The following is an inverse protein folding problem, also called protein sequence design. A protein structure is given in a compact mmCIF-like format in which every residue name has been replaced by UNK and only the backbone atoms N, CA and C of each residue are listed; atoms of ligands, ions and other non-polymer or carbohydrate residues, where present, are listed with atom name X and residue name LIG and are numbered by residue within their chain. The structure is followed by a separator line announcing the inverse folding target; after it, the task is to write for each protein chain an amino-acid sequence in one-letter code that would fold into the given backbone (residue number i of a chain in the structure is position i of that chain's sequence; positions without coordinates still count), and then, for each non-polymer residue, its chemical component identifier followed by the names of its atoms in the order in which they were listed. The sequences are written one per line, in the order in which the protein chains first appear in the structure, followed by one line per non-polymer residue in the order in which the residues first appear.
data_IF_359933726496
#
_entry.id   IF_359933726496
#
_cell.length_a   1.000
_cell.length_b   1.000
_cell.length_c   1.000
_cell.angle_alpha   90.00
_cell.angle_beta   90.00
_cell.angle_gamma   90.00
#
_symmetry.space_group_name_H-M   'P 1'
#
loop_
_entity.id
_entity.type
_entity.pdbx_description
1 polymer ?
#
# COMPACT_ATOMS: atom_id res chain seq x y z
N UNK A 1 26.65 -26.35 -12.68
CA UNK A 1 25.33 -25.48 -12.67
C UNK A 1 24.37 -26.18 -13.13
N UNK A 2 24.00 -26.11 -14.45
CA UNK A 2 22.94 -26.22 -15.34
C UNK A 2 22.40 -27.91 -14.97
N UNK A 3 23.35 -28.81 -15.25
CA UNK A 3 22.92 -30.04 -14.88
C UNK A 3 21.91 -30.06 -13.09
N UNK A 4 22.74 -29.21 -12.21
CA UNK A 4 22.15 -29.55 -11.17
C UNK A 4 21.02 -29.30 -11.26
N UNK A 5 20.51 -28.10 -12.01
CA UNK A 5 19.14 -27.67 -12.15
C UNK A 5 17.90 -28.15 -12.94
N UNK A 6 18.61 -28.68 -13.95
CA UNK A 6 17.84 -30.03 -14.68
C UNK A 6 17.00 -30.92 -13.89
N UNK A 7 18.25 -31.67 -12.84
CA UNK A 7 18.03 -32.44 -11.91
C UNK A 7 16.83 -32.31 -10.95
N UNK A 8 16.64 -30.48 -10.20
CA UNK A 8 15.92 -29.81 -9.53
C UNK A 8 14.66 -29.96 -10.10
N UNK A 9 14.65 -29.37 -11.44
CA UNK A 9 13.30 -29.50 -12.16
C UNK A 9 12.65 -30.92 -12.23
N UNK A 10 13.27 -31.85 -12.46
CA UNK A 10 12.52 -33.17 -12.65
C UNK A 10 12.34 -34.03 -11.01
N UNK A 11 12.54 -33.22 -9.54
CA UNK A 11 12.70 -33.64 -9.20
C UNK A 11 13.34 -34.46 -7.95
N UNK A 12 14.52 -34.79 -8.72
CA UNK A 12 15.85 -35.18 -8.04
C UNK A 12 16.70 -34.85 -7.23
N UNK A 13 16.38 -33.89 -6.27
CA UNK A 13 16.74 -33.28 -5.41
C UNK A 13 18.24 -33.53 -4.84
N UNK A 14 18.43 -35.20 -4.61
CA UNK A 14 19.66 -36.08 -4.27
C UNK A 14 20.70 -35.64 -4.88
N UNK A 15 20.25 -35.98 -6.13
CA UNK A 15 21.21 -36.06 -7.90
C UNK A 15 21.74 -34.00 -7.51
N UNK A 16 20.65 -33.16 -7.51
CA UNK A 16 20.70 -31.83 -7.50
C UNK A 16 22.02 -31.40 -6.70
N UNK A 17 21.59 -31.88 -5.10
CA UNK A 17 22.85 -31.95 -3.96
C UNK A 17 24.22 -31.87 -4.07
N UNK A 18 24.16 -33.37 -4.93
CA UNK A 18 25.82 -33.72 -5.24
C UNK A 18 25.91 -32.81 -6.63
N UNK A 19 25.59 -32.50 -7.37
CA UNK A 19 26.16 -31.78 -8.77
C UNK A 19 26.76 -30.32 -7.90
N UNK A 20 25.72 -29.59 -6.93
CA UNK A 20 26.35 -28.66 -6.67
C UNK A 20 27.15 -28.66 -5.90
N UNK A 21 27.24 -29.44 -4.31
CA UNK A 21 28.64 -29.93 -4.00
C UNK A 21 29.76 -29.97 -4.78
N UNK A 22 29.75 -30.83 -6.18
CA UNK A 22 31.09 -31.01 -6.91
C UNK A 22 31.02 -29.48 -7.65
N UNK A 23 30.17 -28.80 -8.13
CA UNK A 23 30.27 -27.58 -8.91
C UNK A 23 30.72 -26.51 -7.66
N UNK A 24 30.75 -26.93 -6.37
CA UNK A 24 31.14 -25.79 -4.98
C UNK A 24 33.02 -25.97 -5.00
N UNK A 25 32.96 -27.51 -5.24
CA UNK A 25 34.36 -27.83 -5.02
C UNK A 25 35.33 -27.69 -5.96
N UNK A 26 34.65 -27.58 -7.18
CA UNK A 26 35.44 -26.66 -8.33
C UNK A 26 35.42 -25.51 -8.63
N UNK A 27 34.66 -24.98 -7.96
CA UNK A 27 34.47 -23.31 -7.59
C UNK A 27 35.73 -22.77 -6.90
N UNK A 28 35.89 -23.33 -5.30
CA UNK A 28 36.45 -22.72 -4.43
C UNK A 28 38.39 -23.47 -4.73
N UNK A 29 38.44 -24.82 -5.73
CA UNK A 29 39.56 -24.85 -5.93
C UNK A 29 39.94 -23.85 -7.11
N UNK A 30 39.45 -23.31 -8.03
CA UNK A 30 39.75 -22.47 -9.40
C UNK A 30 39.65 -20.87 -8.85
N UNK A 31 39.17 -21.05 -7.54
CA UNK A 31 38.83 -19.50 -7.00
C UNK A 31 37.58 -18.65 -7.83
N UNK A 32 36.39 -19.36 -8.61
CA UNK A 32 35.78 -18.89 -9.56
C UNK A 32 34.42 -18.07 -9.31
N UNK A 33 34.24 -16.95 -9.71
CA UNK A 33 33.40 -16.29 -9.69
C UNK A 33 32.07 -16.43 -10.28
N UNK A 34 31.63 -17.46 -10.28
CA UNK A 34 30.51 -18.31 -10.23
C UNK A 34 30.08 -19.03 -8.53
N UNK A 35 31.26 -18.73 -7.70
CA UNK A 35 30.83 -19.70 -6.88
C UNK A 35 29.72 -19.37 -5.56
N UNK A 36 29.43 -18.02 -5.62
CA UNK A 36 28.27 -17.46 -5.09
C UNK A 36 26.83 -17.96 -5.46
N UNK A 37 26.92 -17.77 -6.93
CA UNK A 37 26.24 -18.81 -8.26
C UNK A 37 25.81 -19.94 -7.53
N UNK A 38 26.89 -20.84 -7.26
CA UNK A 38 26.91 -22.43 -6.80
C UNK A 38 26.21 -22.15 -5.31
N UNK A 39 26.40 -21.23 -4.92
CA UNK A 39 26.58 -21.40 -3.05
C UNK A 39 24.40 -21.21 -2.58
N UNK A 40 24.29 -20.20 -4.17
CA UNK A 40 22.76 -19.35 -3.53
C UNK A 40 21.98 -20.37 -4.16
N UNK A 41 22.37 -21.09 -5.31
CA UNK A 41 21.76 -22.26 -5.73
C UNK A 41 21.67 -23.46 -4.63
N UNK A 42 22.71 -23.97 -3.37
CA UNK A 42 22.60 -24.43 -2.63
C UNK A 42 21.25 -24.37 -1.85
N UNK A 43 21.39 -23.02 -1.44
CA UNK A 43 20.34 -22.11 -0.48
C UNK A 43 18.88 -22.63 -0.93
N UNK A 44 18.77 -22.70 -2.27
CA UNK A 44 17.56 -22.71 -2.79
C UNK A 44 16.76 -24.20 -2.85
N UNK A 45 17.96 -25.26 -2.46
CA UNK A 45 17.72 -26.77 -2.18
C UNK A 45 17.60 -26.87 -0.72
N UNK A 46 18.27 -26.07 0.16
CA UNK A 46 17.90 -25.60 1.63
C UNK A 46 16.33 -25.38 1.61
N UNK A 47 15.85 -24.59 1.21
CA UNK A 47 14.49 -23.97 0.99
C UNK A 47 13.38 -24.73 0.56
N UNK A 48 13.55 -26.04 -0.59
CA UNK A 48 13.11 -26.55 -0.67
C UNK A 48 12.67 -27.90 0.01
N UNK A 49 13.96 -28.09 0.63
CA UNK A 49 13.78 -29.18 2.21
C UNK A 49 13.54 -28.75 3.46
N UNK A 50 13.24 -27.44 3.42
CA UNK A 50 12.98 -26.67 4.85
C UNK A 50 13.73 -26.66 5.80
N UNK A 51 15.01 -26.19 5.25
CA UNK A 51 16.28 -25.90 6.30
C UNK A 51 16.68 -24.88 5.79
N UNK A 52 15.98 -23.99 7.28
CA UNK A 52 16.02 -22.22 6.82
C UNK A 52 17.59 -21.83 7.51
N UNK A 53 17.65 -22.77 8.33
CA UNK A 53 19.64 -22.46 9.53
C UNK A 53 20.07 -22.22 8.58
N UNK A 54 20.45 -23.33 7.42
CA UNK A 54 20.94 -23.72 6.16
C UNK A 54 20.87 -23.05 5.26
N UNK A 55 20.07 -22.65 4.88
CA UNK A 55 19.68 -21.40 3.76
C UNK A 55 20.16 -20.08 4.55
N UNK A 56 20.05 -19.55 5.78
CA UNK A 56 20.77 -18.27 5.91
C UNK A 56 22.11 -18.62 5.61
N UNK A 57 22.75 -19.32 6.37
CA UNK A 57 24.10 -19.68 6.35
C UNK A 57 24.68 -19.36 5.07
N UNK A 58 23.82 -20.66 4.16
CA UNK A 58 24.73 -20.35 2.31
C UNK A 58 24.09 -19.08 2.10
N UNK A 59 22.94 -18.36 2.44
CA UNK A 59 23.04 -16.80 1.72
C UNK A 59 24.33 -15.97 2.00
N UNK A 60 24.45 -15.83 3.17
CA UNK A 60 25.24 -15.28 3.90
C UNK A 60 26.49 -15.64 3.17
N UNK A 61 27.55 -16.70 3.21
CA UNK A 61 28.38 -17.06 2.65
C UNK A 61 28.50 -16.54 0.51
N UNK A 62 27.09 -16.98 0.16
CA UNK A 62 26.84 -16.20 -1.39
C UNK A 62 27.58 -14.77 -1.16
N UNK A 63 26.83 -13.90 -0.32
CA UNK A 63 26.95 -12.58 -0.27
C UNK A 63 28.84 -12.69 0.12
N UNK A 64 29.32 -13.19 0.90
CA UNK A 64 30.85 -13.21 1.24
C UNK A 64 31.77 -13.34 -0.04
N UNK A 65 31.31 -14.37 -0.79
CA UNK A 65 31.99 -15.17 -2.31
C UNK A 65 32.03 -14.02 -3.41
N UNK A 66 30.33 -13.46 -3.08
CA UNK A 66 30.01 -12.27 -4.19
C UNK A 66 30.64 -10.80 -4.36
N UNK A 67 30.92 -10.55 -3.01
CA UNK A 67 31.64 -9.49 -2.49
C UNK A 67 33.14 -9.61 -2.85
N UNK A 68 33.34 -10.79 -2.46
CA UNK A 68 35.29 -11.08 -2.83
C UNK A 68 35.53 -10.84 -4.45
N UNK A 69 34.70 -11.35 -5.05
CA UNK A 69 34.90 -11.34 -6.82
C UNK A 69 34.90 -9.67 -7.39
N UNK A 70 34.16 -8.78 -6.47
CA UNK A 70 33.75 -7.56 -7.10
C UNK A 70 32.94 -7.62 -7.90
N UNK A 71 32.03 -8.56 -8.25
CA UNK A 71 30.44 -8.14 -9.30
C UNK A 71 29.80 -7.48 -8.86
N UNK A 72 29.51 -6.24 -8.75
CA UNK A 72 27.67 -5.90 -8.11
C UNK A 72 26.59 -6.04 -8.20
N UNK A 73 26.44 -7.10 -10.06
CA UNK A 73 24.88 -7.74 -9.86
C UNK A 73 24.89 -8.66 -9.31
N UNK A 74 26.07 -9.62 -9.03
CA UNK A 74 25.83 -10.92 -8.28
C UNK A 74 26.02 -10.43 -6.76
N UNK A 75 26.58 -9.34 -6.16
CA UNK A 75 26.37 -8.84 -4.69
C UNK A 75 25.11 -8.70 -4.57
N UNK A 76 24.24 -7.97 -5.81
CA UNK A 76 22.99 -7.65 -5.38
C UNK A 76 21.63 -8.82 -5.80
N UNK A 77 22.38 -10.03 -6.30
CA UNK A 77 21.57 -11.20 -6.39
C UNK A 77 21.77 -11.82 -4.84
N UNK A 78 23.05 -12.49 -4.16
CA UNK A 78 22.88 -12.79 -3.44
C UNK A 78 22.37 -11.88 -2.24
N UNK A 79 22.29 -10.51 -2.23
CA UNK A 79 21.86 -9.79 -1.20
C UNK A 79 20.31 -10.11 -1.31
N UNK A 80 19.97 -9.80 -2.35
CA UNK A 80 18.24 -10.25 -2.61
C UNK A 80 17.68 -11.57 -1.93
N UNK A 81 18.50 -12.83 -1.94
CA UNK A 81 18.15 -14.10 -1.21
C UNK A 81 18.88 -13.96 -0.09
N UNK A 82 19.58 -13.31 0.58
CA UNK A 82 19.86 -13.33 1.91
C UNK A 82 18.94 -12.52 2.59
N UNK A 83 18.38 -11.06 1.86
CA UNK A 83 17.67 -10.35 2.53
C UNK A 83 16.00 -11.44 2.58
N UNK A 84 15.65 -12.17 1.88
CA UNK A 84 14.33 -13.00 2.12
C UNK A 84 14.69 -14.12 2.74
N UNK A 85 15.89 -14.54 2.80
CA UNK A 85 16.48 -16.05 4.00
C UNK A 85 16.47 -15.02 5.31
N UNK A 86 16.72 -14.04 5.62
CA UNK A 86 16.51 -13.61 6.89
C UNK A 86 15.19 -13.09 6.99
N UNK A 87 14.28 -12.45 6.33
CA UNK A 87 12.98 -11.57 6.42
C UNK A 87 12.02 -12.92 7.18
N UNK A 88 12.29 -14.69 7.06
CA UNK A 88 11.33 -15.24 7.62
C UNK A 88 11.67 -15.46 9.49
N UNK A 89 12.70 -15.20 9.58
CA UNK A 89 12.91 -15.26 11.05
C UNK A 89 12.92 -13.73 11.47
N UNK A 90 13.33 -12.27 10.61
CA UNK A 90 13.81 -11.42 11.43
C UNK A 90 13.59 -10.33 9.95
N UNK A 91 12.12 -9.51 9.97
CA UNK A 91 11.88 -8.77 9.06
C UNK A 91 12.79 -7.56 8.98
N UNK A 92 13.18 -6.78 10.39
CA UNK A 92 13.94 -5.91 10.91
C UNK A 92 15.37 -6.15 10.10
N UNK A 93 16.13 -7.12 10.30
CA UNK A 93 17.19 -6.92 10.39
C UNK A 93 17.55 -7.49 8.74
N UNK A 94 16.63 -7.64 7.50
CA UNK A 94 15.87 -8.17 6.47
C UNK A 94 16.28 -6.85 5.93
N UNK A 95 15.92 -6.06 6.16
CA UNK A 95 15.78 -4.39 5.58
C UNK A 95 17.20 -3.69 4.73
N UNK A 96 18.15 -4.05 5.40
CA UNK A 96 19.52 -3.76 5.28
C UNK A 96 19.93 -4.31 4.32
N UNK A 97 20.15 -5.77 3.85
CA UNK A 97 20.46 -6.19 2.71
C UNK A 97 19.68 -6.03 1.83
N UNK A 98 18.35 -5.74 1.81
CA UNK A 98 17.09 -5.69 0.57
C UNK A 98 17.47 -4.52 0.14
N UNK A 99 17.96 -3.22 0.69
CA UNK A 99 17.77 -1.99 0.71
C UNK A 99 19.03 -1.63 -0.55
N UNK A 100 20.47 -2.59 -0.10
CA UNK A 100 21.40 -2.37 -0.59
C UNK A 100 21.74 -3.57 -1.90
N UNK A 101 20.78 -4.11 -1.86
CA UNK A 101 20.23 -5.35 -3.12
C UNK A 101 19.77 -4.44 -3.97
N UNK A 102 18.76 -3.84 -3.67
CA UNK A 102 18.03 -2.59 -4.52
C UNK A 102 18.87 -1.23 -4.89
N UNK A 103 19.61 -0.90 -4.31
CA UNK A 103 20.46 0.20 -5.01
C UNK A 103 21.54 -0.48 -6.01
N UNK A 104 21.81 -1.57 -5.66
CA UNK A 104 23.21 -2.06 -6.52
C UNK A 104 22.54 -2.47 -7.74
N UNK A 105 20.97 -2.88 -7.52
CA UNK A 105 20.18 -3.19 -9.04
C UNK A 105 20.09 -1.74 -9.79
N UNK A 106 19.50 -0.89 -9.29
CA UNK A 106 19.07 0.44 -9.59
C UNK A 106 20.67 0.96 -10.18
N UNK A 107 21.83 1.20 -9.82
CA UNK A 107 22.96 1.86 -10.24
C UNK A 107 23.60 0.53 -11.36
N UNK A 108 23.89 -0.60 -11.37
CA UNK A 108 24.14 -1.07 -12.54
C UNK A 108 23.16 -2.16 -13.47
N UNK A 109 22.53 -2.75 -13.05
CA UNK A 109 21.20 -3.04 -13.62
C UNK A 109 20.03 -2.51 -13.66
N UNK A 110 19.37 -1.79 -14.03
CA UNK A 110 18.00 -0.92 -13.84
C UNK A 110 17.08 -1.70 -14.59
N UNK A 111 15.79 -1.13 -14.56
CA UNK A 111 15.19 -2.14 -15.45
C UNK A 111 14.93 -3.98 -15.59
N UNK A 112 16.03 -4.53 -15.22
CA UNK A 112 15.92 -6.20 -15.58
C UNK A 112 14.81 -7.34 -14.61
N UNK A 113 14.91 -8.71 -15.06
CA UNK A 113 13.82 -9.07 -14.37
C UNK A 113 14.17 -9.45 -13.38
N UNK A 114 15.82 -9.50 -13.03
CA UNK A 114 16.22 -9.92 -11.57
C UNK A 114 16.35 -8.51 -10.39
N UNK A 115 15.81 -6.92 -10.97
CA UNK A 115 16.17 -5.90 -10.72
C UNK A 115 13.95 -5.82 -10.03
N UNK A 116 13.25 -6.61 -11.08
CA UNK A 116 12.12 -6.77 -11.12
C UNK A 116 11.68 -7.57 -9.08
N UNK A 117 12.61 -8.74 -9.37
CA UNK A 117 12.34 -9.64 -8.06
C UNK A 117 12.82 -9.00 -6.70
N UNK A 118 13.70 -8.26 -7.16
CA UNK A 118 14.58 -7.78 -5.78
C UNK A 118 13.43 -6.38 -5.11
N UNK A 119 12.92 -5.94 -6.19
CA UNK A 119 11.56 -4.45 -5.88
C UNK A 119 10.85 -5.47 -5.21
N UNK A 120 9.68 -6.51 -5.33
CA UNK A 120 8.86 -7.30 -5.37
C UNK A 120 9.60 -8.17 -4.15
N UNK A 121 10.89 -8.48 -3.62
CA UNK A 121 11.20 -8.71 -2.46
C UNK A 121 11.35 -8.20 -1.71
N UNK A 122 11.93 -6.73 -1.58
CA UNK A 122 12.02 -5.32 -1.00
C UNK A 122 10.50 -4.65 -0.52
N UNK A 123 9.59 -5.12 -1.37
CA UNK A 123 8.38 -4.75 -0.74
C UNK A 123 7.24 -5.46 0.08
N UNK A 124 8.23 -6.27 0.03
CA UNK A 124 7.43 -7.66 0.68
C UNK A 124 7.99 -7.43 2.34
N UNK A 125 9.50 -7.36 2.35
CA UNK A 125 10.12 -6.67 3.86
C UNK A 125 9.30 -5.53 4.19
N UNK A 126 9.77 -4.79 3.72
CA UNK A 126 9.34 -3.21 3.79
C UNK A 126 7.47 -3.32 4.64
N UNK A 127 6.49 -4.12 3.71
CA UNK A 127 5.23 -4.64 4.51
C UNK A 127 5.62 -4.88 5.88
N UNK A 128 6.27 -6.05 6.09
CA UNK A 128 6.21 -6.84 6.89
C UNK A 128 7.21 -6.04 8.24
N UNK A 129 7.84 -5.07 8.18
CA UNK A 129 8.54 -4.07 8.83
C UNK A 129 7.60 -2.93 9.03
N UNK A 130 6.23 -2.99 8.76
CA UNK A 130 5.31 -1.63 9.07
C UNK A 130 5.47 -0.37 8.14
N UNK A 131 6.42 -0.79 6.98
CA UNK A 131 6.79 0.70 5.92
C UNK A 131 5.94 0.61 4.78
N UNK A 132 4.51 0.68 5.06
CA UNK A 132 3.31 0.30 4.48
C UNK A 132 3.86 1.44 2.98
N UNK A 133 4.56 2.57 3.23
CA UNK A 133 4.38 3.59 1.95
C UNK A 133 5.77 3.21 1.05
N UNK A 134 6.97 2.65 1.82
CA UNK A 134 8.14 2.11 1.20
C UNK A 134 7.21 1.43 0.26
N UNK A 135 6.71 0.17 0.96
CA UNK A 135 6.25 -1.21 0.58
C UNK A 135 5.74 -0.64 -1.27
N UNK A 136 4.25 0.17 -0.86
CA UNK A 136 3.79 0.48 -1.91
C UNK A 136 4.30 1.33 -3.19
N UNK A 137 5.63 2.31 -2.92
CA UNK A 137 6.19 2.53 -3.66
C UNK A 137 7.17 1.38 -4.66
N UNK A 138 7.79 0.21 -4.08
CA UNK A 138 8.46 -0.88 -4.56
C UNK A 138 7.75 -1.74 -5.43
N UNK A 139 6.47 -1.83 -4.98
CA UNK A 139 5.23 -2.82 -5.23
C UNK A 139 5.15 -2.23 -6.78
N UNK A 140 4.63 -0.87 -7.27
CA UNK A 140 4.68 0.05 -8.34
C UNK A 140 5.21 -0.20 -8.99
N UNK A 141 6.81 0.08 -8.66
CA UNK A 141 7.74 -0.13 -9.66
C UNK A 141 7.98 -1.87 -10.39
N UNK A 142 7.73 -2.73 -9.21
CA UNK A 142 7.83 -4.29 -9.78
C UNK A 142 7.11 -4.01 -11.12
N UNK A 143 5.40 -3.74 -10.13
CA UNK A 143 4.20 -4.16 -11.39
C UNK A 143 4.35 -3.64 -12.42
N UNK A 144 5.22 -2.45 -12.62
CA UNK A 144 5.45 -1.84 -13.74
C UNK A 144 6.59 -2.64 -15.33
N UNK A 145 8.02 -2.91 -13.97
CA UNK A 145 8.80 -4.14 -14.77
C UNK A 145 8.21 -5.17 -15.12
N UNK A 146 7.16 -5.90 -14.10
CA UNK A 146 6.59 -7.44 -14.54
C UNK A 146 5.43 -6.95 -15.98
N UNK A 147 5.19 -5.94 -15.49
CA UNK A 147 4.14 -5.28 -17.26
C UNK A 147 4.91 -5.63 -18.32
N UNK A 148 6.08 -4.50 -18.36
CA UNK A 148 6.87 -4.20 -19.72
C UNK A 148 7.77 -5.81 -20.04
N UNK A 149 7.76 -7.16 -18.84
CA UNK A 149 8.19 -8.15 -19.57
C UNK A 149 7.00 -8.90 -20.14
N UNK A 150 5.82 -8.45 -19.82
CA UNK A 150 4.55 -9.69 -20.13
C UNK A 150 4.36 -10.24 -19.07
N UNK A 151 5.06 -10.56 -18.09
CA UNK A 151 5.03 -11.36 -17.01
C UNK A 151 3.58 -11.28 -15.74
N UNK A 152 2.44 -11.41 -16.45
CA UNK A 152 1.00 -11.44 -15.93
C UNK A 152 0.86 -11.69 -14.43
N UNK A 153 1.75 -13.11 -13.66
CA UNK A 153 1.60 -13.81 -12.73
C UNK A 153 2.27 -12.46 -11.85
N UNK A 154 3.20 -11.72 -12.17
CA UNK A 154 3.92 -10.78 -11.14
C UNK A 154 2.96 -9.49 -11.28
N UNK A 155 2.41 -9.13 -12.05
CA UNK A 155 1.33 -7.99 -12.30
C UNK A 155 0.53 -8.43 -11.34
N UNK A 156 -0.25 -9.51 -11.74
CA UNK A 156 -1.72 -10.24 -10.63
C UNK A 156 -0.77 -9.48 -9.11
N UNK A 157 -0.17 -10.36 -8.82
CA UNK A 157 0.46 -10.37 -7.56
C UNK A 157 0.78 -8.79 -6.65
N UNK A 158 1.47 -8.05 -7.98
CA UNK A 158 1.84 -6.43 -7.35
C UNK A 158 0.53 -6.19 -7.23
N UNK A 159 -0.60 -6.23 -7.76
CA UNK A 159 -2.05 -5.75 -7.61
C UNK A 159 -2.93 -6.03 -6.42
N UNK A 160 -2.69 -7.41 -6.11
CA UNK A 160 -3.03 -7.64 -4.83
C UNK A 160 -2.59 -7.13 -3.65
N UNK A 161 -1.36 -7.06 -3.50
CA UNK A 161 -0.60 -6.23 -2.20
C UNK A 161 -0.76 -4.55 -2.32
N UNK A 162 -0.77 -3.95 -3.69
CA UNK A 162 -0.89 -3.10 -3.61
C UNK A 162 -2.76 -2.46 -3.28
N UNK A 163 -3.59 -3.10 -3.67
CA UNK A 163 -4.65 -3.35 -2.80
C UNK A 163 -5.01 -3.32 -1.11
N UNK A 164 -4.51 -4.46 -1.26
CA UNK A 164 -4.26 -4.62 0.59
C UNK A 164 -3.48 -3.46 1.71
N UNK A 165 -2.53 -3.00 0.79
CA UNK A 165 -1.74 -2.07 1.05
C UNK A 165 -2.70 -0.37 1.24
N UNK A 166 -3.00 -0.41 0.01
CA UNK A 166 -4.16 1.06 -0.01
C UNK A 166 -4.98 1.13 0.65
N UNK A 167 -5.76 0.08 1.37
CA UNK A 167 -7.17 -0.18 2.56
C UNK A 167 -6.38 0.25 3.88
N UNK A 168 -4.75 0.03 4.10
CA UNK A 168 -4.38 0.65 5.25
C UNK A 168 -4.05 2.17 5.16
N UNK A 169 -3.82 2.56 3.91
CA UNK A 169 -3.88 4.34 4.21
C UNK A 169 -4.82 4.80 3.64
N UNK A 170 -6.36 4.49 3.96
CA UNK A 170 -7.68 5.27 3.37
C UNK A 170 -7.68 5.31 5.02
N UNK A 171 -7.64 7.15 5.71
CA UNK A 171 -8.19 7.56 7.18
C UNK A 171 -9.42 7.63 6.94
N UNK A 172 -10.50 7.98 5.94
CA UNK A 172 -12.14 7.65 6.03
C UNK A 172 -12.55 7.84 4.79
N UNK A 173 -13.70 7.43 4.29
CA UNK A 173 -15.04 7.43 3.30
C UNK A 173 -15.72 8.24 3.93
N UNK A 174 -16.20 9.52 2.58
CA UNK A 174 -17.74 10.57 2.84
C UNK A 174 -18.44 9.96 2.34
N UNK A 175 -19.69 9.66 3.03
CA UNK A 175 -21.06 9.93 2.32
C UNK A 175 -21.68 11.44 2.77
N UNK A 176 -22.22 11.87 1.62
CA UNK A 176 -23.02 12.97 1.50
C UNK A 176 -24.18 12.98 1.75
N UNK A 177 -24.84 13.41 2.58
CA UNK A 177 -26.16 13.51 2.40
C UNK A 177 -27.10 15.44 2.65
N UNK A 178 -27.94 15.55 2.38
CA UNK A 178 -28.40 16.92 2.52
C UNK A 178 -28.92 17.17 4.09
N UNK A 179 -29.17 16.39 5.12
CA UNK A 179 -29.33 16.27 6.49
C UNK A 179 -28.80 15.14 7.07
N UNK A 180 -28.22 15.14 7.98
CA UNK A 180 -27.29 14.24 8.75
C UNK A 180 -28.58 13.11 9.44
N UNK A 181 -29.99 13.77 9.85
CA UNK A 181 -30.81 12.88 10.22
C UNK A 181 -30.84 11.44 9.07
N UNK A 182 -31.27 12.36 7.82
CA UNK A 182 -31.84 10.91 7.38
C UNK A 182 -30.57 10.24 6.38
N UNK A 183 -29.03 10.74 6.27
CA UNK A 183 -27.61 10.82 6.04
C UNK A 183 -27.77 9.50 6.87
N UNK A 184 -28.00 9.74 8.36
CA UNK A 184 -27.65 8.44 9.39
C UNK A 184 -28.41 7.61 9.26
N UNK A 185 -29.77 7.81 8.61
CA UNK A 185 -30.72 6.86 8.86
C UNK A 185 -30.13 5.62 7.43
N UNK A 186 -29.81 6.50 6.76
CA UNK A 186 -29.80 5.70 5.57
C UNK A 186 -28.61 4.61 5.39
N UNK A 187 -27.30 5.07 6.01
CA UNK A 187 -26.24 4.57 6.61
C UNK A 187 -26.34 3.66 7.14
N UNK A 188 -27.14 3.72 8.47
CA UNK A 188 -27.60 2.47 9.38
C UNK A 188 -28.47 1.43 8.94
N UNK A 189 -29.23 1.94 7.91
CA UNK A 189 -29.79 0.71 6.88
C UNK A 189 -28.83 -0.08 6.10
N UNK A 190 -27.86 0.68 5.36
CA UNK A 190 -27.00 0.32 5.04
C UNK A 190 -25.82 -0.72 5.47
N UNK A 191 -25.14 -0.10 7.03
CA UNK A 191 -24.13 -0.77 7.82
C UNK A 191 -25.09 -1.82 8.63
N UNK A 192 -26.06 -1.52 8.93
CA UNK A 192 -26.65 -2.40 9.86
C UNK A 192 -26.05 -1.39 11.61
N UNK A 193 -25.66 -0.39 11.63
CA UNK A 193 -24.73 -0.10 12.79
C UNK A 193 -25.44 1.82 12.02
N UNK A 194 -25.95 2.55 13.77
CA UNK A 194 -26.74 3.79 13.68
C UNK A 194 -25.18 4.72 13.61
N UNK A 195 -24.91 5.72 13.14
CA UNK A 195 -23.58 6.40 13.38
C UNK A 195 -24.08 6.78 14.57
N UNK A 196 -22.58 7.98 14.99
CA UNK A 196 -22.75 8.51 16.02
C UNK A 196 -22.40 10.26 16.16
N UNK A 197 -22.92 11.11 16.61
CA UNK A 197 -22.87 12.48 16.55
C UNK A 197 -21.64 12.90 16.39
N UNK A 198 -20.77 13.16 15.69
CA UNK A 198 -19.40 13.79 15.87
C UNK A 198 -18.79 15.00 16.18
N UNK A 199 -19.95 16.04 15.68
CA UNK A 199 -19.90 17.23 15.96
C UNK A 199 -20.01 18.28 15.15
N UNK A 200 -19.50 19.41 15.13
CA UNK A 200 -19.90 20.58 14.12
C UNK A 200 -18.58 20.91 13.16
N UNK A 201 -18.85 21.39 12.07
CA UNK A 201 -17.38 22.29 11.84
C UNK A 201 -17.80 23.49 11.51
N UNK A 202 -17.30 24.59 12.47
CA UNK A 202 -17.95 25.94 12.20
C UNK A 202 -17.00 26.55 11.04
N UNK A 203 -15.58 26.20 10.39
CA UNK A 203 -15.25 26.91 9.44
C UNK A 203 -16.03 26.49 8.21
N UNK A 204 -16.35 25.30 8.30
CA UNK A 204 -16.96 24.67 6.79
C UNK A 204 -18.38 24.62 6.62
N UNK A 205 -19.19 25.00 7.42
CA UNK A 205 -20.90 24.92 7.68
C UNK A 205 -21.16 23.72 7.53
N UNK A 206 -20.61 22.56 8.32
CA UNK A 206 -21.09 21.30 8.27
C UNK A 206 -21.36 20.91 10.19
N UNK A 207 -22.07 19.39 10.04
CA UNK A 207 -22.15 18.28 10.72
C UNK A 207 -21.58 17.03 10.54
N UNK A 208 -20.88 16.17 11.47
CA UNK A 208 -21.05 15.01 10.84
C UNK A 208 -21.83 13.96 11.69
N UNK A 209 -21.98 12.51 11.66
CA UNK A 209 -21.68 11.53 11.84
C UNK A 209 -20.49 10.13 11.90
N UNK A 210 -20.49 9.66 13.07
CA UNK A 210 -19.71 8.39 12.37
C UNK A 210 -19.61 6.89 12.75
N UNK A 211 -18.68 5.68 12.33
CA UNK A 211 -19.11 4.47 12.28
C UNK A 211 -17.17 4.80 12.40
N UNK A 212 -17.12 3.35 13.26
CA UNK A 212 -15.87 3.41 12.70
C UNK A 212 -15.56 1.74 12.12
N UNK A 213 -14.59 2.00 10.66
CA UNK A 213 -14.49 0.72 9.87
C UNK A 213 -12.52 -0.02 10.17
N UNK A 214 -12.34 0.11 11.41
CA UNK A 214 -11.20 -0.09 12.33
C UNK A 214 -10.77 1.08 12.99
N UNK A 215 -9.56 0.54 13.77
CA UNK A 215 -8.80 1.73 14.26
C UNK A 215 -8.15 2.88 13.66
N UNK A 216 -7.95 2.57 12.42
CA UNK A 216 -7.32 3.95 11.38
C UNK A 216 -8.36 3.87 10.11
N UNK A 217 -9.35 3.63 10.21
CA UNK A 217 -10.58 4.01 9.12
C UNK A 217 -12.51 4.51 10.11
N UNK A 218 -12.72 5.29 9.67
CA UNK A 218 -13.59 5.62 9.28
C UNK A 218 -14.76 5.92 8.35
N UNK A 219 -16.45 5.66 8.44
CA UNK A 219 -16.95 6.26 7.76
C UNK A 219 -17.64 7.83 8.21
N UNK A 220 -17.72 8.55 7.51
CA UNK A 220 -18.03 9.98 7.48
C UNK A 220 -19.64 10.48 6.82
N UNK A 221 -20.61 10.47 7.80
CA UNK A 221 -22.21 11.44 7.33
C UNK A 221 -21.44 12.22 7.22
N UNK A 222 -21.75 13.27 6.39
CA UNK A 222 -21.66 14.90 6.05
C UNK A 222 -23.04 15.25 5.75
N UNK A 223 -23.39 16.82 6.46
CA UNK A 223 -24.25 17.30 5.81
C UNK A 223 -23.91 18.75 6.48
N UNK A 224 -24.84 19.97 5.95
CA UNK A 224 -25.01 21.27 5.80
C UNK A 224 -25.53 21.24 7.96
N UNK A 225 -24.77 22.20 8.24
CA UNK A 225 -25.37 22.34 9.58
C UNK A 225 -26.29 23.83 9.51
N UNK A 226 -27.72 23.68 9.84
CA UNK A 226 -28.49 24.90 9.48
C UNK A 226 -28.24 25.91 10.24
N UNK A 227 -27.30 25.94 11.81
CA UNK A 227 -27.07 26.51 12.34
C UNK A 227 -25.88 27.34 12.20
N UNK A 228 -24.99 27.39 11.39
CA UNK A 228 -23.50 27.74 11.10
C UNK A 228 -24.15 28.96 9.82
N UNK A 229 -23.41 29.20 8.93
CA UNK A 229 -22.76 30.15 8.06
C UNK A 229 -22.53 29.10 6.88
N UNK A 230 -23.24 29.23 5.92
CA UNK A 230 -23.73 28.16 4.72
C UNK A 230 -22.21 27.59 4.27
N UNK A 231 -21.76 26.63 3.74
CA UNK A 231 -20.17 26.63 3.10
C UNK A 231 -19.65 26.90 1.95
N UNK A 232 -18.70 27.56 1.91
CA UNK A 232 -18.00 27.96 0.51
C UNK A 232 -18.57 26.94 -0.60
N UNK A 233 -18.89 27.30 -2.26
CA UNK A 233 -19.35 26.92 -3.16
C UNK A 233 -17.89 26.30 -3.34
N UNK A 234 -18.63 24.89 -3.90
CA UNK A 234 -17.48 23.85 -4.33
C UNK A 234 -17.94 22.67 -3.75
N UNK A 235 -16.81 21.73 -4.37
CA UNK A 235 -17.34 20.38 -4.30
C UNK A 235 -18.25 19.62 -3.31
N UNK A 236 -18.12 19.97 -2.48
CA UNK A 236 -18.52 19.57 -0.81
C UNK A 236 -20.47 20.42 -1.08
N UNK A 237 -20.35 21.62 -2.24
CA UNK A 237 -21.95 21.83 -2.20
C UNK A 237 -22.59 21.33 -2.89
N UNK A 238 -21.96 20.74 -4.08
CA UNK A 238 -22.69 20.42 -5.48
C UNK A 238 -23.43 18.89 -5.26
N UNK A 239 -22.72 18.00 -3.85
CA UNK A 239 -22.99 16.99 -3.60
C UNK A 239 -24.26 16.77 -2.62
N UNK A 240 -24.67 17.84 -2.24
CA UNK A 240 -25.72 17.92 -0.71
C UNK A 240 -27.20 17.01 -1.71
N UNK A 241 -27.31 17.19 -2.85
CA UNK A 241 -28.59 17.56 -4.02
C UNK A 241 -28.56 15.79 -4.43
N UNK A 242 -27.49 14.82 -4.06
CA UNK A 242 -27.15 13.80 -4.63
C UNK A 242 -26.58 13.10 -3.64
N UNK A 243 -27.12 12.21 -2.31
CA UNK A 243 -26.95 11.50 -1.06
C UNK A 243 -25.87 10.30 -1.81
N UNK A 244 -24.43 10.15 -1.56
CA UNK A 244 -23.89 8.75 -1.35
C UNK A 244 -22.20 8.80 -1.14
N UNK A 245 -21.88 7.88 -1.47
CA UNK A 245 -20.57 8.41 -1.50
C UNK A 245 -19.51 8.87 -2.45
N UNK A 246 -18.88 9.89 -2.26
CA UNK A 246 -18.00 10.89 -3.00
C UNK A 246 -16.65 11.77 -2.89
N UNK A 247 -16.17 11.21 -1.81
CA UNK A 247 -14.91 11.30 -1.52
C UNK A 247 -14.55 10.44 -0.42
N UNK A 248 -13.02 11.10 -0.14
CA UNK A 248 -12.33 9.53 0.39
C UNK A 248 -11.32 10.43 1.07
N UNK A 249 -10.33 10.34 2.07
CA UNK A 249 -9.23 10.39 2.45
C UNK A 249 -8.15 9.63 3.02
N UNK A 250 -6.80 10.03 2.54
CA UNK A 250 -6.07 9.77 3.09
C UNK A 250 -5.09 10.14 4.19
N UNK A 251 -4.35 9.20 4.86
CA UNK A 251 -3.54 9.56 6.26
C UNK A 251 -2.43 10.09 5.84
N UNK A 252 -1.41 10.95 6.44
CA UNK A 252 -0.24 11.24 6.17
C UNK A 252 0.43 11.85 6.92
N UNK A 253 1.84 11.18 7.38
CA UNK A 253 2.58 12.17 7.88
C UNK A 253 3.29 12.81 7.49
N UNK A 254 3.78 13.45 5.86
CA UNK A 254 4.76 14.27 5.00
C UNK A 254 3.48 15.32 4.31
N UNK A 255 2.27 15.42 4.87
CA UNK A 255 1.29 16.23 4.62
C UNK A 255 1.89 17.36 3.08
N UNK A 256 2.67 18.40 3.69
CA UNK A 256 3.09 19.65 2.46
C UNK A 256 3.82 18.62 1.50
N UNK A 257 4.64 17.55 2.04
CA UNK A 257 5.49 17.35 0.46
C UNK A 257 4.33 16.48 -0.08
N UNK A 258 3.68 15.55 0.18
CA UNK A 258 2.34 14.86 -0.84
C UNK A 258 1.36 15.52 -1.15
N UNK A 259 1.39 16.93 -0.60
CA UNK A 259 0.39 17.68 -1.44
C UNK A 259 1.11 18.45 -2.44
N UNK A 260 2.72 18.82 -2.60
CA UNK A 260 3.30 19.48 -3.71
C UNK A 260 3.90 17.77 -4.88
N UNK A 261 3.84 17.17 -3.94
CA UNK A 261 4.25 16.36 -5.14
C UNK A 261 3.04 15.82 -6.04
N UNK A 262 1.81 15.62 -5.79
CA UNK A 262 0.73 15.80 -6.36
C UNK A 262 0.21 16.02 -7.80
N UNK A 263 0.25 15.24 -8.88
CA UNK A 263 0.06 16.19 -10.39
C UNK A 263 -1.44 16.56 -10.58
N UNK A 264 -2.54 16.78 -9.42
CA UNK A 264 -3.43 17.01 -9.41
C UNK A 264 -3.18 17.88 -8.20
N UNK A 265 -4.22 19.80 -8.16
CA UNK A 265 -4.25 20.44 -7.10
C UNK A 265 -4.54 19.79 -6.01
N UNK A 266 -4.17 19.81 -5.11
CA UNK A 266 -4.89 19.66 -3.80
C UNK A 266 -5.59 20.31 -2.81
N UNK A 267 -5.07 22.08 -3.31
CA UNK A 267 -4.91 22.93 -3.03
C UNK A 267 -4.39 23.26 -1.67
N UNK A 268 -4.71 24.47 -1.10
CA UNK A 268 -3.65 24.63 0.41
C UNK A 268 -3.67 23.86 1.47
N UNK A 269 -2.93 23.67 2.21
CA UNK A 269 -2.84 22.84 3.42
C UNK A 269 -3.92 23.83 4.49
N UNK A 270 -4.72 23.39 5.07
CA UNK A 270 -5.11 24.33 6.16
C UNK A 270 -5.70 23.48 7.25
N UNK A 271 -6.38 24.25 8.66
CA UNK A 271 -6.10 23.60 9.75
C UNK A 271 -7.42 23.24 9.49
N UNK A 272 -8.05 21.91 10.05
CA UNK A 272 -9.29 21.65 10.10
C UNK A 272 -9.87 21.53 12.30
N UNK A 273 -11.37 21.90 12.45
CA UNK A 273 -11.51 21.76 13.24
C UNK A 273 -13.00 21.08 13.82
N UNK A 274 -13.07 20.53 14.77
CA UNK A 274 -14.52 20.25 14.56
C UNK A 274 -14.68 20.27 16.55
N UNK A 275 -16.26 21.05 16.69
CA UNK A 275 -16.18 20.85 17.97
C UNK A 275 -17.62 19.77 17.90
N UNK A 276 -17.06 18.90 19.20
CA UNK A 276 -17.76 17.88 19.70
C UNK A 276 -18.42 17.98 20.61
N UNK A 277 -19.54 17.04 20.62
CA UNK A 277 -21.16 17.35 21.76
C UNK A 277 -20.60 17.32 23.09
N UNK A 278 -19.57 17.02 23.41
CA UNK A 278 -18.81 17.25 24.88
C UNK A 278 -18.37 18.09 25.32
N UNK A 279 -17.98 19.49 24.24
CA UNK A 279 -17.60 20.41 24.37
C UNK A 279 -15.96 20.97 24.00
N UNK A 280 -15.40 19.41 23.85
CA UNK A 280 -14.21 19.08 23.24
C UNK A 280 -13.75 19.88 21.94
N UNK A 281 -12.62 20.03 21.58
CA UNK A 281 -12.22 20.58 20.55
C UNK A 281 -11.00 19.29 19.47
N UNK A 282 -11.15 18.99 18.68
CA UNK A 282 -10.46 18.36 17.67
C UNK A 282 -9.60 18.97 16.83
N UNK A 283 -8.82 18.91 16.49
CA UNK A 283 -7.95 19.77 15.59
C UNK A 283 -6.97 19.31 14.74
N UNK A 284 -6.89 19.03 13.66
CA UNK A 284 -5.44 18.06 12.50
C UNK A 284 -5.02 19.61 11.62
N UNK A 285 -4.68 18.87 10.42
CA UNK A 285 -4.43 19.60 9.52
C UNK A 285 -4.51 18.57 8.17
N UNK A 286 -4.97 19.42 7.23
CA UNK A 286 -5.37 18.83 6.09
C UNK A 286 -5.11 19.91 4.75
N UNK A 287 -4.92 18.76 3.37
CA UNK A 287 -5.43 19.49 2.63
C UNK A 287 -6.90 19.80 2.13
N UNK A 288 -7.17 21.31 1.24
CA UNK A 288 -8.22 22.07 0.63
C UNK A 288 -9.27 20.49 0.54
N UNK A 289 -10.48 20.43 0.93
CA UNK A 289 -11.77 19.86 0.81
C UNK A 289 -12.54 20.45 -0.23
N UNK A 290 -12.18 22.01 -0.69
CA UNK A 290 -13.24 22.78 -1.81
C UNK A 290 -13.12 22.33 -2.91
N UNK A 291 -11.71 21.99 -2.88
CA UNK A 291 -10.55 22.09 -4.10
C UNK A 291 -10.97 21.12 -5.39
N UNK A 292 -10.97 21.26 -6.40
CA UNK A 292 -11.65 20.11 -7.92
C UNK A 292 -10.71 18.80 -7.63
N UNK A 293 -10.82 17.75 -6.66
CA UNK A 293 -9.45 16.92 -6.88
C UNK A 293 -10.12 15.74 -7.98
N UNK A 294 -10.53 16.26 -9.52
CA UNK A 294 -11.02 15.18 -10.01
C UNK A 294 -11.98 14.84 -10.17
N UNK A 295 -13.29 16.32 -9.92
CA UNK A 295 -13.98 15.14 -9.24
C UNK A 295 -14.29 14.67 -8.17
N UNK A 296 -13.50 14.70 -7.48
CA UNK A 296 -12.72 14.25 -6.00
C UNK A 296 -12.48 12.67 -6.09
N UNK A 297 -12.03 12.13 -7.21
CA UNK A 297 -11.65 10.89 -7.80
C UNK A 297 -10.41 10.65 -6.61
N UNK A 298 -9.65 12.02 -6.91
CA UNK A 298 -7.95 11.90 -5.71
C UNK A 298 -8.31 12.32 -4.56
N UNK A 299 -7.60 11.44 -3.50
CA UNK A 299 -8.00 11.64 -2.02
C UNK A 299 -8.00 13.17 -1.33
N UNK A 300 -8.16 13.56 -0.48
CA UNK A 300 -7.64 14.81 0.36
C UNK A 300 -6.60 14.27 1.51
N UNK A 301 -5.43 14.66 1.78
CA UNK A 301 -5.08 14.52 2.82
C UNK A 301 -5.17 15.05 3.60
N UNK A 302 -4.67 14.19 5.09
CA UNK A 302 -5.49 14.60 6.70
C UNK A 302 -3.92 14.23 7.40
N UNK A 303 -3.55 15.05 8.24
CA UNK A 303 -2.99 14.85 9.22
C UNK A 303 -3.30 15.04 10.70
N UNK A 304 -3.52 14.13 11.43
CA UNK A 304 -4.31 14.70 12.86
C UNK A 304 -3.61 14.98 13.93
N UNK A 305 -1.80 15.01 13.80
CA UNK A 305 -1.13 15.46 14.98
C UNK A 305 -1.41 14.31 16.09
N UNK A 306 -1.09 14.75 17.25
CA UNK A 306 -1.26 14.26 18.40
C UNK A 306 -2.99 14.25 18.96
N UNK A 307 -3.98 14.21 17.58
CA UNK A 307 -5.45 14.28 17.88
C UNK A 307 -5.88 13.04 17.85
N UNK A 308 -6.51 12.14 18.51
CA UNK A 308 -7.24 10.94 18.79
C UNK A 308 -7.93 10.83 17.79
N UNK A 309 -7.33 9.84 16.76
CA UNK A 309 -8.18 9.40 15.52
C UNK A 309 -9.48 8.99 16.14
N UNK A 310 -10.75 9.66 14.94
CA UNK A 310 -11.84 9.35 15.14
C UNK A 310 -12.47 7.92 14.89
N UNK A 311 -12.07 7.25 14.70
CA UNK A 311 -12.13 5.72 14.31
C UNK A 311 -12.11 4.79 15.61
N UNK A 312 -10.94 5.33 16.30
CA UNK A 312 -10.92 4.64 17.91
C UNK A 312 -12.09 4.89 18.66
N UNK A 313 -12.71 5.87 18.85
CA UNK A 313 -14.43 6.18 19.16
C UNK A 313 -15.19 5.92 18.43
N UNK A 314 -15.63 5.87 17.66
CA UNK A 314 -16.95 5.73 16.75
C UNK A 314 -17.56 4.11 16.70
N UNK A 315 -18.63 4.29 16.92
CA UNK A 315 -19.37 2.18 16.90
C UNK A 315 -19.07 1.88 15.55
N UNK A 316 -18.37 0.80 15.81
CA UNK A 316 -17.97 0.23 15.33
C UNK A 316 -19.07 -0.75 14.19
N UNK A 317 -18.86 -0.57 13.05
CA UNK A 317 -19.29 -0.71 11.91
C UNK A 317 -18.90 -2.29 11.01
N UNK A 318 -17.48 -2.52 10.56
CA UNK A 318 -17.09 -3.62 10.08
C UNK A 318 -15.63 -3.07 9.68
N UNK A 319 -15.07 -3.27 8.84
CA UNK A 319 -13.69 -2.98 7.93
C UNK A 319 -13.91 -3.04 6.95
N UNK A 320 -13.02 -1.64 6.39
CA UNK A 320 -13.29 -1.74 5.14
C UNK A 320 -12.00 -2.60 4.15
N UNK A 321 -12.73 -3.67 3.35
CA UNK A 321 -11.96 -4.13 2.59
C UNK A 321 -11.35 -4.20 1.08
N UNK A 322 -12.04 -3.26 0.56
CA UNK A 322 -11.65 -2.63 -0.75
C UNK A 322 -12.07 -1.72 -1.30
N UNK A 323 -11.30 -0.72 -2.11
CA UNK A 323 -11.74 0.36 -2.80
C UNK A 323 -11.25 0.10 -4.78
N UNK A 324 -12.10 1.05 -5.17
CA UNK A 324 -11.95 0.58 -6.40
C UNK A 324 -12.58 2.27 -6.93
N UNK A 325 -12.06 2.97 -7.95
CA UNK A 325 -12.58 3.89 -8.92
C UNK A 325 -13.09 3.80 -10.29
N UNK A 326 -13.90 4.48 -10.82
CA UNK A 326 -13.56 4.59 -12.42
C UNK A 326 -14.11 5.95 -12.49
N UNK A 327 -12.99 6.26 -13.70
CA UNK A 327 -12.84 7.96 -14.51
C UNK A 327 -12.86 7.93 -15.74
N UNK A 328 -13.33 9.20 -16.69
CA UNK A 328 -13.42 8.98 -17.76
C UNK A 328 -11.63 9.28 -18.39
N UNK A 329 -10.58 9.89 -17.35
CA UNK A 329 -9.82 9.98 -17.66
C UNK A 329 -8.81 9.15 -16.17
N UNK A 330 -8.63 7.60 -16.64
CA UNK A 330 -8.41 6.98 -15.77
C UNK A 330 -6.46 7.04 -15.48
N UNK A 331 -5.97 7.15 -16.62
CA UNK A 331 -4.77 7.20 -16.47
C UNK A 331 -3.63 8.49 -15.52
N UNK A 332 -4.60 10.04 -15.97
CA UNK A 332 -4.45 10.98 -14.70
C UNK A 332 -4.69 10.53 -13.34
N UNK A 333 -5.92 9.87 -13.36
CA UNK A 333 -6.29 9.72 -11.88
C UNK A 333 -5.10 8.73 -11.37
N UNK A 334 -4.72 7.66 -12.03
CA UNK A 334 -3.75 6.50 -11.64
C UNK A 334 -2.44 7.15 -11.29
N UNK A 335 -1.83 7.63 -12.37
CA UNK A 335 -0.85 9.01 -11.78
C UNK A 335 -1.04 9.55 -10.55
N UNK A 336 -2.09 10.77 -10.36
CA UNK A 336 -2.50 11.03 -9.31
C UNK A 336 -1.80 10.50 -7.54
N UNK A 337 -2.65 9.55 -7.67
CA UNK A 337 -2.82 8.57 -6.63
C UNK A 337 -1.20 7.83 -6.65
N UNK A 338 -0.68 7.36 -7.54
CA UNK A 338 0.43 6.71 -6.88
C UNK A 338 1.68 7.72 -6.70
N UNK A 339 1.61 9.13 -7.08
CA UNK A 339 2.07 10.05 -6.74
C UNK A 339 2.16 10.62 -4.97
N UNK A 340 1.02 9.93 -4.48
CA UNK A 340 0.28 10.09 -2.72
C UNK A 340 0.64 8.38 -2.34
N UNK A 341 1.33 8.07 -3.01
CA UNK A 341 2.16 6.66 -2.73
C UNK A 341 0.08 5.66 -2.49
N UNK A 342 -0.73 5.91 -3.02
CA UNK A 342 -1.82 5.40 -3.39
C UNK A 342 -2.06 4.54 -4.54
N UNK A 343 -2.10 3.36 -4.36
CA UNK A 343 -2.52 2.74 -5.80
C UNK A 343 -3.96 1.42 -5.56
N UNK A 344 -5.58 1.76 -5.49
CA UNK A 344 -6.25 1.34 -5.52
C UNK A 344 -6.72 0.78 -7.36
N UNK A 345 -7.38 -0.22 -7.68
CA UNK A 345 -7.80 -0.58 -8.74
C UNK A 345 -8.56 1.05 -9.37
N UNK A 346 -8.46 1.16 -10.55
CA UNK A 346 -8.93 2.41 -11.38
C UNK A 346 -9.27 1.43 -12.79
N UNK A 347 -10.61 2.02 -13.02
CA UNK A 347 -11.11 1.27 -14.72
C UNK A 347 -11.87 2.72 -15.38
N UNK A 348 -11.38 2.33 -16.76
CA UNK A 348 -11.84 3.59 -17.83
C UNK A 348 -13.33 3.24 -17.06
N UNK A 349 -14.25 4.33 -17.03
CA UNK A 349 -15.23 4.90 -17.21
C UNK A 349 -16.00 6.05 -17.65
N UNK A 350 -17.01 6.06 -18.21
CA UNK A 350 -18.03 7.22 -18.71
C UNK A 350 -18.49 8.43 -17.61
N UNK A 351 -18.62 8.37 -16.42
CA UNK A 351 -18.42 9.15 -15.19
C UNK A 351 -17.72 8.11 -13.94
N UNK A 352 -17.05 9.34 -13.46
CA UNK A 352 -16.44 8.98 -12.08
C UNK A 352 -17.18 8.62 -11.01
N UNK A 353 -16.48 7.74 -10.68
CA UNK A 353 -17.19 6.61 -9.33
C UNK A 353 -16.10 6.23 -8.37
N UNK A 354 -17.19 6.34 -7.08
CA UNK A 354 -15.85 5.85 -6.02
C UNK A 354 -16.53 4.70 -5.41
N UNK A 355 -16.10 3.34 -5.20
CA UNK A 355 -16.66 2.27 -5.09
C UNK A 355 -15.99 1.50 -3.91
N UNK A 356 -16.62 1.35 -2.88
CA UNK A 356 -15.71 1.34 -1.29
C UNK A 356 -17.15 -0.67 -0.72
N UNK A 357 -16.15 -1.24 -0.80
CA UNK A 357 -16.51 -2.54 -0.07
C UNK A 357 -15.97 -2.68 1.54
N UNK A 358 -17.26 -2.99 2.42
CA UNK A 358 -17.30 -3.23 3.74
C UNK A 358 -17.63 -4.59 4.08
N UNK A 359 -17.02 -4.87 4.68
CA UNK A 359 -17.55 -6.69 5.68
C UNK A 359 -17.60 -6.03 6.83
N UNK A 360 -18.65 -6.58 7.45
CA UNK A 360 -20.02 -6.08 8.30
C UNK A 360 -19.45 -7.41 9.79
N UNK A 361 -19.87 -7.19 11.04
CA UNK A 361 -19.15 -7.95 11.68
C UNK A 361 -19.76 -9.47 11.83
N UNK A 362 -21.22 -9.93 11.01
CA UNK A 362 -21.67 -11.05 10.99
C UNK A 362 -20.62 -11.56 9.60
N UNK A 363 -19.77 -11.09 8.83
CA UNK A 363 -19.22 -11.69 7.29
C UNK A 363 -19.34 -11.16 6.39
N UNK A 364 -21.07 -10.59 6.23
CA UNK A 364 -21.26 -10.10 5.25
C UNK A 364 -20.65 -8.67 4.83
N UNK A 365 -20.52 -9.05 3.51
CA UNK A 365 -20.08 -7.98 2.91
C UNK A 365 -21.16 -6.92 1.69
N UNK A 366 -20.85 -5.54 2.06
CA UNK A 366 -21.69 -4.70 1.45
C UNK A 366 -20.92 -3.50 0.93
N UNK A 367 -21.07 -3.34 -0.92
CA UNK A 367 -20.56 -2.62 -1.46
C UNK A 367 -20.91 -1.17 -1.82
N UNK A 368 -21.04 0.22 -1.46
CA UNK A 368 -21.51 1.28 -1.64
C UNK A 368 -20.74 2.27 -3.01
N UNK A 369 -21.72 2.61 -3.42
CA UNK A 369 -21.24 3.75 -5.00
C UNK A 369 -21.83 4.83 -4.38
#
# INVERSE_FOLDING_TARGET
MEAAWAARREGNTPLAGELLKQAETLGRRDDSPLLSAVITRQAHLAEDEGRSRERLRLAEEAVREARRHGQPTAVAHALRHHAQALADENPDAARTPSEEALQLYDDHDPGSPDHANALRAGAIIQAACGQVRAAIRLWLRARALYGGFGVSAGVQEADHHLHALTVLRVDHLIFFAPNLKSGSSRVAELLGCKPRVGGRHPAFGTHNALLSLGDTCYFEVIAPDPDLAAPQRGRLTDRWHRPGIASWCVASDQLVEDAHGSVVPLGETQTGRRQRPDGSELVWSMTDIFADRMGGSVPFLIDWGDSRHPGADAPPAGELQALRLGHPNPDVLREALHRIDIAPPVEPSSEAFLEATIRLPDGTQVTLR
#
